data_IF_201684710540
#
_entry.id   IF_201684710540
#
_cell.length_a   1.000
_cell.length_b   1.000
_cell.length_c   1.000
_cell.angle_alpha   90.00
_cell.angle_beta   90.00
_cell.angle_gamma   90.00
#
_symmetry.space_group_name_H-M   'P 1'
#
loop_
_entity.id
_entity.type
_entity.pdbx_description
1 polymer ?
#
# COMPACT_ATOMS: atom_id res chain seq x y z
N UNK A 1 -7.77 -26.83 8.08
CA UNK A 1 -7.37 -27.49 9.65
C UNK A 1 -5.58 -27.03 8.72
N UNK A 2 -5.13 -26.05 9.25
CA UNK A 2 -3.51 -25.84 10.07
C UNK A 2 -3.76 -24.71 10.46
N UNK A 3 -3.86 -24.19 11.71
CA UNK A 3 -3.28 -23.49 13.23
C UNK A 3 -3.15 -24.07 14.11
N UNK A 4 -2.15 -24.63 14.33
CA UNK A 4 -2.12 -25.76 15.51
C UNK A 4 -0.61 -26.22 15.71
N UNK A 5 0.75 -26.28 14.78
CA UNK A 5 1.93 -27.40 14.56
C UNK A 5 3.18 -26.31 14.58
N UNK A 6 3.03 -25.26 15.11
CA UNK A 6 4.20 -24.60 14.85
C UNK A 6 5.13 -24.72 16.93
N UNK A 7 4.48 -25.34 17.39
CA UNK A 7 5.27 -25.88 18.51
C UNK A 7 5.85 -27.36 18.33
N UNK A 8 5.16 -28.56 17.70
CA UNK A 8 5.71 -29.71 17.90
C UNK A 8 7.11 -30.19 16.75
N UNK A 9 7.63 -29.14 16.08
CA UNK A 9 8.46 -29.32 15.07
C UNK A 9 9.68 -29.08 15.66
N UNK A 10 10.22 -28.95 17.13
CA UNK A 10 11.45 -28.93 17.44
C UNK A 10 11.81 -28.82 18.95
N UNK A 11 11.20 -30.20 19.39
CA UNK A 11 11.08 -30.34 21.13
C UNK A 11 12.54 -30.02 21.76
N UNK A 12 13.51 -30.90 21.15
CA UNK A 12 15.35 -30.53 21.83
C UNK A 12 15.84 -29.15 21.34
N UNK A 13 15.19 -28.32 20.97
CA UNK A 13 15.94 -26.66 20.65
C UNK A 13 14.70 -25.61 20.81
N UNK A 14 13.83 -25.53 22.05
CA UNK A 14 13.05 -24.59 22.72
C UNK A 14 14.27 -23.76 22.96
N UNK A 15 14.02 -22.26 22.22
CA UNK A 15 14.58 -20.77 22.21
C UNK A 15 15.47 -20.84 20.83
N UNK A 16 15.98 -21.75 20.28
CA UNK A 16 16.97 -21.28 19.03
C UNK A 16 16.58 -20.99 17.61
N UNK A 17 16.67 -19.77 17.55
CA UNK A 17 16.35 -19.05 16.06
C UNK A 17 17.35 -19.30 14.84
N UNK A 18 16.85 -19.66 13.58
CA UNK A 18 17.63 -19.91 13.03
C UNK A 18 17.78 -19.15 11.79
N UNK A 19 19.21 -18.68 11.46
CA UNK A 19 19.06 -17.73 9.91
C UNK A 19 18.87 -18.77 8.99
N UNK A 20 18.09 -18.03 7.80
CA UNK A 20 17.62 -18.81 6.78
C UNK A 20 19.12 -18.46 6.09
N UNK A 21 20.07 -17.64 5.97
CA UNK A 21 20.90 -17.37 5.20
C UNK A 21 22.53 -18.58 6.05
N UNK A 22 22.55 -18.22 7.78
CA UNK A 22 23.62 -18.86 8.25
C UNK A 22 23.16 -20.03 8.75
N UNK A 23 21.92 -20.94 8.49
CA UNK A 23 21.29 -21.73 9.08
C UNK A 23 22.39 -23.39 9.57
N UNK A 24 22.96 -23.64 8.26
CA UNK A 24 24.32 -24.73 8.79
C UNK A 24 25.03 -24.44 9.60
N UNK A 25 25.30 -23.01 9.75
CA UNK A 25 26.51 -22.53 11.07
C UNK A 25 25.63 -22.59 12.51
N UNK A 26 24.85 -22.17 12.05
CA UNK A 26 23.25 -21.93 13.75
C UNK A 26 23.19 -23.80 14.06
N UNK A 27 22.71 -24.27 13.13
CA UNK A 27 22.94 -25.80 13.47
C UNK A 27 24.09 -26.68 14.18
N UNK A 28 25.32 -26.17 13.36
CA UNK A 28 26.49 -26.83 13.55
C UNK A 28 26.83 -26.11 15.37
N UNK A 29 26.67 -24.87 15.59
CA UNK A 29 26.55 -24.30 16.81
C UNK A 29 25.74 -24.98 18.04
N UNK A 30 24.84 -24.75 17.47
CA UNK A 30 23.94 -25.46 18.87
C UNK A 30 23.77 -26.94 18.88
N UNK A 31 24.05 -27.57 17.80
CA UNK A 31 24.69 -29.08 18.08
C UNK A 31 26.05 -29.34 19.26
N UNK A 32 26.69 -28.31 18.83
CA UNK A 32 27.37 -28.39 19.84
C UNK A 32 27.74 -27.96 21.14
N UNK A 33 27.01 -26.76 21.18
CA UNK A 33 26.71 -26.36 22.22
C UNK A 33 25.92 -27.34 23.47
N UNK A 34 24.87 -28.37 22.89
CA UNK A 34 23.77 -29.24 23.30
C UNK A 34 24.71 -30.78 23.65
N UNK A 35 26.15 -30.96 22.91
CA UNK A 35 26.76 -31.93 22.53
C UNK A 35 26.48 -32.94 22.20
N UNK A 36 25.54 -32.78 20.93
CA UNK A 36 24.76 -33.73 20.17
C UNK A 36 26.55 -34.08 18.76
N UNK A 37 27.10 -32.85 18.81
CA UNK A 37 27.99 -33.04 18.07
C UNK A 37 29.72 -32.99 18.99
N UNK A 38 30.69 -33.80 18.90
CA UNK A 38 31.59 -33.76 19.54
C UNK A 38 32.80 -33.57 18.94
N UNK A 39 33.97 -32.81 19.46
CA UNK A 39 35.11 -32.51 18.62
C UNK A 39 35.65 -32.97 17.51
N UNK A 40 35.44 -34.43 17.36
CA UNK A 40 35.86 -35.35 16.11
C UNK A 40 34.88 -35.26 15.33
N UNK A 41 34.13 -34.69 15.11
CA UNK A 41 32.59 -34.53 14.33
C UNK A 41 32.79 -33.17 13.66
N UNK A 42 32.91 -32.42 14.55
CA UNK A 42 33.55 -30.81 14.01
C UNK A 42 34.47 -30.62 13.50
N UNK A 43 35.43 -31.20 13.99
CA UNK A 43 36.93 -31.03 13.14
C UNK A 43 37.00 -32.25 11.38
N UNK A 44 36.10 -33.21 11.52
CA UNK A 44 35.69 -33.90 10.61
C UNK A 44 34.86 -33.00 9.38
N UNK A 45 33.97 -32.12 10.08
CA UNK A 45 33.10 -31.54 9.56
C UNK A 45 33.72 -30.28 8.32
N UNK A 46 34.71 -29.87 9.09
CA UNK A 46 35.41 -28.43 9.06
C UNK A 46 36.54 -28.86 7.88
N UNK A 47 37.42 -30.02 8.21
CA UNK A 47 38.10 -31.00 6.99
C UNK A 47 37.54 -31.29 5.99
N UNK A 48 36.41 -31.66 5.52
CA UNK A 48 35.61 -32.04 4.00
C UNK A 48 35.05 -30.58 3.86
N UNK A 49 34.53 -29.85 4.73
CA UNK A 49 34.80 -28.41 3.98
C UNK A 49 35.73 -27.55 3.38
N UNK A 50 36.80 -27.71 3.74
CA UNK A 50 38.12 -27.08 3.42
C UNK A 50 38.28 -27.51 1.77
N UNK A 51 38.52 -29.25 2.15
CA UNK A 51 38.64 -29.64 0.80
C UNK A 51 37.79 -29.31 -0.37
N UNK A 52 36.16 -29.71 -0.32
CA UNK A 52 35.32 -28.65 -0.98
C UNK A 52 35.83 -27.16 -1.22
N UNK A 53 35.92 -26.74 -0.48
CA UNK A 53 36.76 -25.04 -0.64
C UNK A 53 38.13 -24.42 -1.43
N UNK A 54 38.63 -26.11 -1.37
CA UNK A 54 40.01 -25.77 -2.25
C UNK A 54 39.79 -26.64 -3.75
N UNK A 55 38.93 -27.49 -3.63
CA UNK A 55 38.28 -27.75 -4.78
C UNK A 55 37.47 -27.06 -5.95
N UNK A 56 37.07 -26.31 -5.27
CA UNK A 56 36.28 -24.94 -5.99
C UNK A 56 37.02 -23.54 -6.22
N UNK A 57 38.31 -23.68 -5.57
CA UNK A 57 38.69 -22.76 -5.46
C UNK A 57 39.99 -22.78 -6.76
N UNK A 58 39.79 -23.75 -7.07
CA UNK A 58 40.98 -24.63 -8.28
C UNK A 58 39.92 -24.17 -9.66
N UNK A 59 38.56 -24.46 -9.44
CA UNK A 59 37.66 -23.94 -10.09
C UNK A 59 37.51 -22.70 -10.53
N UNK A 60 37.54 -21.92 -9.78
CA UNK A 60 37.61 -20.33 -9.88
C UNK A 60 38.40 -19.92 -10.34
N UNK A 61 39.58 -20.50 -9.93
CA UNK A 61 40.91 -19.43 -10.47
C UNK A 61 41.69 -20.44 -12.23
N UNK A 62 41.02 -21.55 -12.14
CA UNK A 62 41.00 -22.14 -13.37
C UNK A 62 42.22 -22.81 -13.51
N UNK A 63 42.50 -23.15 -12.23
CA UNK A 63 43.74 -24.26 -11.70
C UNK A 63 45.16 -23.30 -12.43
N UNK A 64 44.85 -21.90 -13.08
CA UNK A 64 45.61 -20.53 -13.54
C UNK A 64 46.58 -20.20 -12.54
N UNK A 65 46.01 -20.02 -11.33
CA UNK A 65 46.57 -19.28 -9.71
C UNK A 65 46.64 -20.20 -8.26
N UNK A 66 47.75 -19.74 -7.82
CA UNK A 66 47.73 -20.81 -6.58
C UNK A 66 47.11 -19.46 -5.38
N UNK A 67 46.79 -18.21 -6.07
CA UNK A 67 46.60 -16.93 -4.94
C UNK A 67 44.87 -16.69 -5.46
N UNK A 68 44.63 -16.24 -4.24
CA UNK A 68 43.20 -15.54 -4.56
C UNK A 68 42.84 -14.75 -3.22
N UNK A 69 41.75 -13.72 -3.77
CA UNK A 69 41.75 -12.75 -2.74
C UNK A 69 40.70 -13.55 -1.32
N UNK A 70 41.28 -12.98 -0.23
CA UNK A 70 40.15 -13.60 0.65
C UNK A 70 39.06 -13.54 0.84
N UNK A 71 38.38 -12.09 0.16
CA UNK A 71 36.65 -12.19 0.21
C UNK A 71 36.19 -12.83 -0.65
N UNK A 72 36.73 -13.16 -1.64
CA UNK A 72 36.36 -14.67 -2.87
C UNK A 72 36.42 -15.57 -1.94
N UNK A 73 37.66 -16.09 -1.63
CA UNK A 73 37.53 -17.55 -0.82
C UNK A 73 36.21 -17.77 0.14
N UNK A 74 36.34 -15.95 0.80
CA UNK A 74 34.90 -16.33 2.19
C UNK A 74 33.68 -16.14 1.22
N UNK A 75 33.39 -15.93 0.40
CA UNK A 75 31.75 -15.79 -0.48
C UNK A 75 32.10 -17.63 -0.87
N UNK A 76 32.73 -17.84 -1.82
CA UNK A 76 33.09 -19.46 -1.77
C UNK A 76 32.50 -20.07 -0.73
N UNK A 77 33.05 -20.12 0.28
CA UNK A 77 32.50 -21.15 1.58
C UNK A 77 31.45 -20.35 2.07
N UNK A 78 30.89 -19.03 1.92
CA UNK A 78 29.59 -19.02 2.31
C UNK A 78 28.70 -19.39 1.54
N UNK A 79 28.37 -19.51 -0.22
CA UNK A 79 27.79 -20.45 -0.91
C UNK A 79 28.10 -21.89 -0.53
N UNK A 80 29.04 -22.82 0.10
CA UNK A 80 29.37 -24.07 0.26
C UNK A 80 28.31 -24.55 1.72
N UNK A 81 28.55 -23.50 2.69
CA UNK A 81 27.10 -23.72 3.52
C UNK A 81 25.76 -23.57 3.44
N UNK A 82 25.38 -22.18 2.89
CA UNK A 82 23.99 -22.08 2.58
C UNK A 82 23.54 -23.38 1.47
N UNK A 83 24.67 -23.93 0.46
CA UNK A 83 24.06 -25.10 -0.34
C UNK A 83 23.46 -26.21 0.31
N UNK A 84 24.28 -26.50 1.47
CA UNK A 84 24.35 -27.39 2.85
C UNK A 84 23.22 -27.18 3.22
N UNK A 85 23.06 -25.70 3.89
CA UNK A 85 21.71 -25.52 4.68
C UNK A 85 20.44 -25.24 4.02
N UNK A 86 20.63 -25.63 2.66
CA UNK A 86 18.99 -25.41 1.44
C UNK A 86 18.74 -26.96 1.96
N UNK A 87 19.91 -28.10 1.79
CA UNK A 87 19.62 -29.55 2.61
C UNK A 87 18.95 -29.92 3.34
N UNK A 88 19.72 -29.20 4.69
CA UNK A 88 19.45 -29.67 6.20
C UNK A 88 17.81 -29.37 6.52
N UNK A 89 17.30 -27.77 5.33
CA UNK A 89 16.19 -27.02 5.99
C UNK A 89 15.13 -28.01 5.15
N UNK A 90 15.30 -29.05 4.66
CA UNK A 90 14.50 -30.14 3.92
C UNK A 90 13.81 -30.98 4.98
N UNK A 91 14.45 -31.25 6.28
CA UNK A 91 14.36 -32.06 7.22
C UNK A 91 12.81 -31.62 8.64
N UNK A 92 12.01 -32.53 8.53
CA UNK A 92 10.72 -32.02 9.62
C UNK A 92 11.18 -31.88 10.99
N UNK A 93 12.12 -32.72 11.36
CA UNK A 93 12.66 -32.29 12.56
C UNK A 93 14.22 -32.52 13.39
N UNK A 94 14.92 -31.92 14.17
CA UNK A 94 16.39 -31.53 14.15
C UNK A 94 17.06 -32.56 14.46
N UNK A 95 16.19 -34.05 15.05
CA UNK A 95 17.04 -35.07 15.34
C UNK A 95 17.09 -35.63 13.80
N UNK A 96 16.89 -35.77 12.64
CA UNK A 96 17.44 -36.22 11.31
C UNK A 96 18.48 -35.56 11.09
N UNK A 97 18.53 -34.03 10.96
CA UNK A 97 19.39 -33.39 10.88
C UNK A 97 20.70 -33.89 11.22
N UNK A 98 20.98 -33.96 12.56
CA UNK A 98 22.12 -34.62 13.69
C UNK A 98 22.13 -36.14 13.34
N UNK A 99 21.29 -36.65 13.35
CA UNK A 99 21.66 -38.09 12.45
C UNK A 99 22.29 -37.79 10.70
N UNK A 100 21.78 -37.30 10.27
CA UNK A 100 22.07 -37.04 8.49
C UNK A 100 23.94 -36.45 8.98
N UNK A 101 24.08 -35.58 9.30
CA UNK A 101 25.35 -34.69 10.13
C UNK A 101 26.73 -35.94 10.44
N UNK A 102 26.41 -36.56 11.34
CA UNK A 102 26.75 -38.07 11.38
C UNK A 102 27.16 -38.86 10.86
N UNK A 103 26.08 -39.14 9.61
CA UNK A 103 25.87 -40.71 8.93
C UNK A 103 26.29 -40.16 7.75
N UNK A 104 25.62 -38.86 7.01
CA UNK A 104 26.22 -38.73 5.44
C UNK A 104 27.56 -37.86 5.25
N UNK A 105 27.79 -38.00 3.98
CA UNK A 105 29.22 -37.11 3.65
C UNK A 105 28.59 -35.77 3.53
N UNK A 106 29.40 -35.32 3.95
CA UNK A 106 29.27 -33.14 3.56
C UNK A 106 29.02 -33.12 1.91
N UNK A 107 29.80 -33.82 1.09
CA UNK A 107 29.91 -33.96 -0.69
C UNK A 107 28.69 -34.61 -0.72
N UNK A 108 27.61 -35.61 -0.51
CA UNK A 108 26.68 -35.59 -0.59
C UNK A 108 25.90 -34.55 -0.24
N UNK A 109 25.80 -34.20 1.09
CA UNK A 109 24.81 -32.98 1.62
C UNK A 109 25.46 -31.96 0.20
N UNK A 110 26.19 -31.24 -0.09
CA UNK A 110 26.12 -30.34 -1.13
C UNK A 110 25.44 -30.55 -2.53
N UNK A 111 25.66 -32.13 -2.51
CA UNK A 111 25.24 -32.55 -4.30
C UNK A 111 23.65 -32.11 -4.19
N UNK A 112 23.14 -32.81 -2.97
CA UNK A 112 21.45 -32.56 -2.86
C UNK A 112 21.26 -31.28 -2.37
N UNK A 113 21.81 -30.54 -1.87
CA UNK A 113 21.78 -28.86 -1.76
C UNK A 113 21.47 -28.44 -2.60
N UNK A 114 22.81 -28.58 -4.13
CA UNK A 114 22.83 -28.10 -5.39
C UNK A 114 21.70 -28.59 -6.48
N UNK A 115 21.25 -29.88 -5.96
CA UNK A 115 20.08 -30.41 -6.98
C UNK A 115 19.06 -29.56 -6.45
N UNK A 116 18.85 -29.06 -4.73
CA UNK A 116 17.80 -28.35 -4.80
C UNK A 116 17.54 -27.35 -5.26
N UNK A 117 18.76 -26.73 -5.04
CA UNK A 117 18.76 -25.62 -5.79
C UNK A 117 18.25 -25.43 -7.16
N UNK A 118 18.98 -26.02 -7.91
CA UNK A 118 18.71 -26.50 -9.89
C UNK A 118 17.05 -26.78 -9.77
N UNK A 119 16.40 -27.11 -9.45
CA UNK A 119 14.88 -27.46 -9.11
C UNK A 119 14.12 -26.49 -9.03
N UNK A 120 14.58 -25.32 -7.88
CA UNK A 120 13.85 -24.44 -7.24
C UNK A 120 14.43 -23.27 -8.60
N UNK A 121 15.26 -23.19 -9.24
CA UNK A 121 15.66 -22.40 -10.73
C UNK A 121 15.03 -22.52 -11.65
N UNK A 122 14.63 -23.97 -11.85
CA UNK A 122 13.62 -24.27 -12.89
C UNK A 122 12.29 -24.26 -12.51
N UNK A 123 11.97 -23.97 -11.27
CA UNK A 123 10.61 -24.14 -11.11
C UNK A 123 10.35 -22.52 -11.13
N UNK A 124 11.04 -21.49 -10.78
CA UNK A 124 10.97 -19.94 -10.25
C UNK A 124 10.72 -19.39 -12.18
N UNK A 125 11.71 -20.20 -12.93
CA UNK A 125 11.76 -19.80 -14.03
C UNK A 125 10.64 -20.35 -15.14
N UNK A 126 9.85 -21.38 -14.88
CA UNK A 126 8.67 -22.00 -15.48
C UNK A 126 7.59 -20.94 -14.80
N UNK A 127 7.72 -20.59 -13.49
CA UNK A 127 6.40 -20.01 -12.49
C UNK A 127 6.30 -18.14 -13.16
N UNK A 128 7.79 -18.28 -13.47
CA UNK A 128 8.07 -16.26 -14.19
C UNK A 128 7.49 -15.93 -15.40
N UNK A 129 7.98 -17.05 -16.57
CA UNK A 129 6.85 -17.58 -17.42
C UNK A 129 5.40 -17.31 -17.82
N UNK A 130 4.87 -18.36 -16.96
CA UNK A 130 3.31 -18.16 -16.64
C UNK A 130 3.05 -16.65 -15.96
N UNK A 131 3.68 -16.26 -14.69
CA UNK A 131 3.29 -14.76 -14.80
C UNK A 131 3.01 -14.30 -15.68
N UNK A 132 4.19 -13.71 -16.33
CA UNK A 132 4.23 -12.78 -17.28
C UNK A 132 3.32 -13.04 -18.49
N UNK A 133 2.88 -14.25 -18.56
CA UNK A 133 1.59 -14.45 -19.77
C UNK A 133 0.24 -14.09 -18.96
N UNK A 134 0.00 -14.06 -17.56
CA UNK A 134 -1.02 -13.97 -17.05
C UNK A 134 -1.11 -12.42 -16.20
N UNK A 135 -0.27 -11.57 -16.36
CA UNK A 135 0.31 -10.40 -15.78
C UNK A 135 -0.74 -9.44 -16.11
N UNK A 136 -1.30 -8.66 -15.37
CA UNK A 136 -2.23 -7.14 -15.01
C UNK A 136 -1.81 -6.33 -16.20
N UNK A 137 -2.94 -5.93 -17.37
CA UNK A 137 -2.53 -5.24 -18.00
C UNK A 137 -2.83 -3.26 -16.93
N UNK A 138 -1.25 -3.15 -16.43
CA UNK A 138 -1.82 -1.91 -15.62
C UNK A 138 -0.66 -1.17 -15.87
N UNK A 139 -0.66 0.26 -15.35
CA UNK A 139 0.34 1.14 -15.97
C UNK A 139 1.47 1.36 -15.14
N UNK A 140 1.41 0.54 -13.92
CA UNK A 140 2.38 0.68 -12.62
C UNK A 140 4.11 0.25 -12.89
N UNK A 141 4.82 1.24 -12.98
CA UNK A 141 6.00 0.54 -14.21
C UNK A 141 6.49 -0.51 -12.71
N UNK A 142 6.63 -0.09 -11.40
CA UNK A 142 7.33 -1.20 -10.68
C UNK A 142 6.86 -2.30 -10.80
N UNK A 143 5.80 -3.16 -10.85
CA UNK A 143 4.90 -4.02 -11.04
C UNK A 143 5.17 -4.63 -12.86
N UNK A 144 5.17 -4.17 -13.88
CA UNK A 144 5.77 -4.31 -14.98
C UNK A 144 7.57 -4.28 -15.20
N UNK A 145 8.01 -3.55 -14.45
CA UNK A 145 9.76 -3.65 -15.07
C UNK A 145 10.00 -4.60 -13.97
N UNK A 146 9.34 -5.24 -12.56
CA UNK A 146 10.14 -6.37 -11.88
C UNK A 146 9.62 -7.10 -12.53
N UNK A 147 8.32 -7.64 -13.17
CA UNK A 147 8.18 -8.98 -14.22
C UNK A 147 8.67 -9.05 -15.21
N UNK A 148 8.69 -8.28 -16.15
CA UNK A 148 9.36 -7.91 -17.43
C UNK A 148 10.51 -8.36 -17.57
N UNK A 149 11.63 -7.63 -16.72
CA UNK A 149 13.30 -6.96 -16.46
C UNK A 149 14.09 -7.99 -15.31
N UNK A 150 13.42 -6.91 -14.33
CA UNK A 150 13.90 -6.99 -12.67
C UNK A 150 14.35 -8.43 -12.39
N UNK A 151 13.67 -9.49 -12.53
CA UNK A 151 13.41 -10.99 -11.88
C UNK A 151 14.55 -11.75 -13.26
N UNK A 152 13.99 -11.46 -14.31
CA UNK A 152 14.96 -11.95 -15.53
C UNK A 152 16.51 -11.63 -15.57
N UNK A 153 16.88 -10.53 -14.86
CA UNK A 153 18.50 -9.93 -14.18
C UNK A 153 18.85 -11.02 -12.90
N UNK A 154 18.11 -11.32 -12.09
CA UNK A 154 18.17 -12.60 -11.40
C UNK A 154 18.50 -13.75 -12.00
N UNK A 155 18.08 -14.49 -12.94
CA UNK A 155 18.85 -15.93 -13.35
C UNK A 155 19.67 -15.61 -14.37
N UNK A 156 20.46 -14.52 -15.07
CA UNK A 156 20.92 -14.18 -15.99
C UNK A 156 22.50 -14.06 -14.93
N UNK A 157 22.48 -13.56 -13.84
CA UNK A 157 23.66 -13.24 -13.00
C UNK A 157 23.86 -14.52 -12.25
N UNK A 158 22.84 -14.92 -12.03
CA UNK A 158 22.79 -15.95 -10.39
C UNK A 158 24.13 -16.87 -10.55
N UNK A 159 25.04 -16.96 -10.13
CA UNK A 159 25.90 -18.17 -9.97
C UNK A 159 25.48 -18.94 -8.52
N UNK A 160 24.51 -19.89 -9.06
CA UNK A 160 24.56 -21.24 -7.98
C UNK A 160 25.50 -22.07 -7.77
N UNK A 161 26.87 -21.96 -8.61
CA UNK A 161 28.21 -22.90 -8.62
C UNK A 161 29.10 -21.81 -6.80
N UNK A 162 29.02 -20.58 -7.23
CA UNK A 162 30.00 -19.79 -6.77
C UNK A 162 29.49 -18.89 -5.25
N UNK A 163 28.23 -18.66 -6.07
CA UNK A 163 27.67 -17.45 -5.39
C UNK A 163 26.13 -17.96 -5.37
N UNK A 164 25.64 -19.22 -4.87
CA UNK A 164 24.59 -19.85 -4.68
C UNK A 164 23.51 -18.40 -3.62
N UNK A 165 24.10 -17.89 -2.36
CA UNK A 165 24.02 -17.51 -1.40
C UNK A 165 23.47 -15.95 -1.76
N UNK A 166 24.00 -15.48 -2.96
CA UNK A 166 23.76 -13.93 -3.83
C UNK A 166 22.50 -13.61 -4.14
N UNK A 167 21.89 -12.67 -4.15
CA UNK A 167 20.56 -12.60 -4.46
C UNK A 167 20.34 -10.82 -5.56
N UNK A 168 21.67 -11.50 -7.10
CA UNK A 168 21.23 -10.41 -7.55
C UNK A 168 20.50 -10.01 -8.01
N UNK A 169 19.55 -8.82 -7.99
CA UNK A 169 18.36 -8.67 -8.76
C UNK A 169 18.19 -7.27 -8.89
N UNK A 170 16.78 -6.67 -9.62
CA UNK A 170 16.36 -5.38 -9.32
C UNK A 170 14.77 -5.93 -9.32
N UNK A 171 14.59 -5.39 -7.63
CA UNK A 171 13.11 -6.01 -7.65
C UNK A 171 12.22 -4.95 -7.11
N UNK A 172 11.70 -4.29 -7.25
CA UNK A 172 10.90 -3.06 -6.86
C UNK A 172 9.37 -3.03 -6.75
N UNK A 173 8.75 -3.93 -7.11
CA UNK A 173 7.69 -4.40 -6.91
C UNK A 173 7.73 -5.15 -5.39
N UNK A 174 6.62 -4.54 -4.30
CA UNK A 174 6.92 -5.03 -2.88
C UNK A 174 5.55 -5.85 -2.83
N UNK A 175 5.63 -6.71 -2.17
CA UNK A 175 4.91 -8.04 -1.92
C UNK A 175 3.96 -7.61 -0.68
N UNK A 176 2.50 -7.62 -0.39
CA UNK A 176 1.98 -6.98 0.47
C UNK A 176 2.42 -7.97 1.46
N UNK A 177 2.64 -9.60 2.06
CA UNK A 177 3.31 -10.00 2.55
C UNK A 177 5.04 -10.63 1.97
N UNK A 178 5.74 -9.84 2.78
CA UNK A 178 7.29 -10.21 1.52
C UNK A 178 8.28 -11.04 2.89
N UNK A 179 8.87 -12.30 2.73
CA UNK A 179 9.71 -12.80 3.58
C UNK A 179 11.19 -12.44 3.08
N UNK A 180 11.80 -11.42 3.69
CA UNK A 180 12.97 -10.60 3.48
C UNK A 180 14.23 -11.34 4.45
N UNK A 181 13.64 -12.54 5.39
CA UNK A 181 14.62 -13.45 5.53
C UNK A 181 15.39 -14.15 4.55
N UNK A 182 14.58 -14.44 3.52
CA UNK A 182 15.44 -15.61 2.62
C UNK A 182 16.47 -14.66 1.74
N UNK A 183 17.31 -15.51 1.15
CA UNK A 183 18.56 -15.19 0.10
C UNK A 183 18.49 -16.04 -1.07
N UNK A 184 19.15 -15.56 -2.14
CA UNK A 184 19.67 -16.51 -3.05
C UNK A 184 18.19 -17.17 -3.91
N UNK A 185 18.33 -18.49 -3.84
CA UNK A 185 17.17 -18.75 -5.15
C UNK A 185 15.91 -19.28 -3.56
N UNK A 186 16.04 -18.90 -2.97
CA UNK A 186 14.93 -19.29 -1.76
C UNK A 186 14.21 -17.97 -1.45
N UNK A 187 15.13 -16.57 -1.77
CA UNK A 187 14.24 -15.52 -1.44
C UNK A 187 13.35 -15.59 -3.07
N UNK A 188 13.58 -15.49 -4.29
CA UNK A 188 12.98 -15.59 -5.96
C UNK A 188 12.22 -16.82 -5.84
N UNK A 189 12.36 -17.95 -4.90
CA UNK A 189 11.32 -18.70 -5.41
C UNK A 189 9.81 -18.46 -4.56
N UNK A 190 10.19 -17.83 -3.08
CA UNK A 190 9.31 -17.38 -2.43
C UNK A 190 8.74 -15.93 -3.17
N UNK A 191 9.29 -15.06 -3.93
CA UNK A 191 8.91 -13.81 -4.33
C UNK A 191 7.73 -14.20 -5.47
N UNK A 192 8.14 -15.08 -6.50
CA UNK A 192 7.34 -15.28 -7.24
C UNK A 192 6.20 -16.42 -6.99
N UNK A 193 6.57 -16.92 -5.99
CA UNK A 193 5.31 -17.96 -5.78
C UNK A 193 4.34 -16.95 -4.97
N UNK A 194 4.70 -16.40 -4.38
CA UNK A 194 3.30 -15.14 -3.67
C UNK A 194 3.07 -14.20 -4.38
N UNK A 195 3.62 -13.62 -5.83
CA UNK A 195 3.50 -12.72 -6.63
C UNK A 195 2.28 -13.47 -7.53
N UNK A 196 2.41 -14.84 -7.90
CA UNK A 196 1.61 -15.34 -8.76
C UNK A 196 0.20 -15.69 -7.95
N UNK A 197 0.22 -15.61 -6.88
CA UNK A 197 -1.08 -15.87 -5.85
C UNK A 197 -1.91 -14.41 -5.93
N UNK A 198 -0.99 -13.12 -5.79
CA UNK A 198 -1.10 -12.06 -5.59
C UNK A 198 -1.71 -11.60 -7.19
N UNK A 199 -1.38 -12.25 -7.89
CA UNK A 199 -1.95 -11.89 -9.55
C UNK A 199 -3.07 -12.87 -9.37
N UNK A 200 -3.20 -13.93 -9.38
CA UNK A 200 -4.40 -14.96 -9.14
C UNK A 200 -5.20 -14.27 -8.89
N UNK A 201 -5.49 -13.69 -7.46
CA UNK A 201 -6.73 -12.72 -6.91
C UNK A 201 -7.10 -11.65 -7.37
N UNK A 202 -5.94 -10.63 -8.05
CA UNK A 202 -6.23 -9.59 -8.71
C UNK A 202 -7.24 -9.78 -9.92
N UNK A 203 -6.54 -11.02 -10.91
CA UNK A 203 -7.45 -11.52 -12.25
C UNK A 203 -8.55 -11.78 -11.94
N UNK A 204 -9.12 -12.04 -10.46
CA UNK A 204 -10.74 -12.47 -10.93
C UNK A 204 -11.54 -11.17 -10.90
N UNK A 205 -10.88 -9.81 -10.98
CA UNK A 205 -11.87 -8.83 -11.36
C UNK A 205 -11.43 -8.11 -12.57
N UNK A 206 -12.33 -7.31 -13.00
CA UNK A 206 -12.28 -6.97 -14.22
C UNK A 206 -10.92 -5.55 -14.40
N UNK A 207 -10.00 -5.55 -15.02
CA UNK A 207 -8.95 -4.70 -15.00
C UNK A 207 -9.15 -3.24 -15.34
N UNK A 208 -10.43 -2.71 -15.47
CA UNK A 208 -10.98 -1.37 -15.22
C UNK A 208 -11.17 -1.01 -13.97
N UNK A 209 -11.80 -2.11 -13.38
CA UNK A 209 -11.66 -1.73 -11.65
C UNK A 209 -10.33 -1.88 -10.62
N UNK A 210 -9.43 -2.48 -11.53
CA UNK A 210 -8.09 -2.44 -10.75
C UNK A 210 -7.24 -1.17 -11.83
N UNK A 211 -7.24 -0.65 -12.36
CA UNK A 211 -6.90 0.88 -12.89
C UNK A 211 -7.47 1.54 -12.14
N UNK A 212 -9.49 1.71 -11.91
CA UNK A 212 -10.15 2.88 -11.42
C UNK A 212 -9.38 2.88 -9.63
N UNK A 213 -9.17 1.83 -8.92
CA UNK A 213 -8.41 1.60 -7.85
C UNK A 213 -6.97 2.03 -7.44
N UNK A 214 -5.98 1.84 -8.56
CA UNK A 214 -4.96 2.53 -8.74
C UNK A 214 -4.87 3.91 -9.02
N UNK A 215 -5.73 4.16 -9.83
CA UNK A 215 -6.23 6.17 -10.13
C UNK A 215 -6.86 6.22 -8.57
N UNK A 216 -7.61 5.67 -8.17
CA UNK A 216 -8.53 6.04 -6.32
C UNK A 216 -7.29 6.52 -5.82
N UNK A 217 -6.15 5.21 -5.17
CA UNK A 217 -5.26 5.61 -4.68
C UNK A 217 -3.94 6.63 -4.71
N UNK A 218 -3.65 6.68 -6.11
CA UNK A 218 -3.32 8.04 -6.28
C UNK A 218 -3.32 8.52 -7.45
N UNK A 219 -3.08 9.69 -8.25
CA UNK A 219 -3.69 10.15 -9.89
C UNK A 219 -1.82 9.50 -10.76
N UNK A 220 -1.17 9.50 -9.62
CA UNK A 220 0.31 9.04 -10.31
C UNK A 220 0.67 7.94 -9.84
N UNK A 221 -0.26 6.86 -9.07
CA UNK A 221 0.25 5.52 -9.28
C UNK A 221 0.88 4.57 -10.24
N UNK A 222 0.80 5.50 -11.38
CA UNK A 222 1.95 4.55 -11.82
C UNK A 222 3.37 4.40 -12.04
N UNK A 223 3.42 5.42 -10.61
CA UNK A 223 5.00 5.40 -10.41
C UNK A 223 5.09 5.64 -8.86
N UNK A 224 4.15 4.86 -8.03
CA UNK A 224 4.27 4.92 -6.79
C UNK A 224 4.67 2.95 -6.53
N UNK A 225 5.62 3.31 -5.58
CA UNK A 225 5.58 1.11 -5.39
C UNK A 225 4.63 1.03 -4.25
N UNK A 226 3.81 0.76 -5.24
CA UNK A 226 2.63 0.07 -4.30
C UNK A 226 1.88 -1.25 -4.70
N UNK A 227 1.30 -2.24 -3.36
CA UNK A 227 0.81 -3.60 -3.75
C UNK A 227 -0.84 -3.38 -4.54
N UNK A 228 -0.62 -4.07 -5.67
CA UNK A 228 -1.90 -4.19 -6.47
C UNK A 228 -3.11 -4.83 -5.82
N UNK A 229 -2.47 -5.95 -5.29
CA UNK A 229 -3.13 -7.10 -4.30
C UNK A 229 -3.86 -6.42 -3.21
N UNK A 230 -3.26 -5.65 -2.57
CA UNK A 230 -3.48 -4.91 -1.12
C UNK A 230 -4.96 -4.09 -1.29
N UNK A 231 -5.05 -3.11 -2.35
CA UNK A 231 -5.98 -2.59 -2.76
C UNK A 231 -6.98 -3.12 -2.82
N UNK A 232 -7.07 -4.03 -3.52
CA UNK A 232 -7.92 -5.01 -4.40
C UNK A 232 -8.64 -5.77 -3.08
N UNK A 233 -7.88 -6.55 -2.27
CA UNK A 233 -8.17 -6.79 -1.22
C UNK A 233 -9.18 -6.07 -0.32
N UNK A 234 -8.21 -5.11 0.23
CA UNK A 234 -8.90 -4.34 0.83
C UNK A 234 -10.32 -3.88 0.30
N UNK A 235 -10.15 -3.30 -0.49
CA UNK A 235 -11.30 -2.91 -1.32
C UNK A 235 -13.04 -3.98 -1.06
N UNK A 236 -12.48 -4.78 -1.53
CA UNK A 236 -12.98 -6.19 -1.67
C UNK A 236 -13.61 -6.18 -0.57
N UNK A 237 -13.04 -6.55 0.62
CA UNK A 237 -13.20 -6.84 2.03
C UNK A 237 -14.80 -5.85 2.63
N UNK A 238 -14.49 -4.41 1.80
CA UNK A 238 -15.16 -2.54 2.24
C UNK A 238 -16.50 -3.22 1.40
N UNK A 239 -16.73 -3.76 -0.07
CA UNK A 239 -17.68 -3.88 -0.73
C UNK A 239 -18.55 -4.55 0.17
N UNK A 240 -17.81 -5.98 0.72
CA UNK A 240 -18.82 -7.48 1.07
C UNK A 240 -19.33 -7.05 2.58
N UNK A 241 -18.39 -6.13 3.41
CA UNK A 241 -18.91 -5.56 4.46
C UNK A 241 -20.56 -4.81 4.41
N UNK A 242 -20.52 -4.31 2.90
CA UNK A 242 -21.58 -3.57 2.77
C UNK A 242 -22.11 -3.79 2.25
N UNK A 243 -22.71 -4.86 2.05
CA UNK A 243 -23.50 -6.24 1.13
C UNK A 243 -23.56 -5.49 -0.52
N UNK A 244 -22.42 -5.13 -1.06
CA UNK A 244 -21.99 -4.92 -2.40
C UNK A 244 -21.83 -6.20 -3.45
N UNK A 245 -21.85 -5.56 -4.24
CA UNK A 245 -21.24 -6.95 -5.51
C UNK A 245 -19.91 -6.35 -6.08
N UNK A 246 -19.25 -7.96 -5.99
CA UNK A 246 -17.47 -7.20 -6.09
C UNK A 246 -17.10 -6.87 -7.83
N UNK A 247 -17.94 -6.90 -8.50
CA UNK A 247 -18.02 -6.41 -9.66
C UNK A 247 -17.74 -4.79 -9.50
N UNK A 248 -17.83 -4.41 -8.78
CA UNK A 248 -17.52 -2.83 -8.63
C UNK A 248 -16.92 -2.35 -7.18
N UNK A 249 -15.70 -2.15 -7.23
CA UNK A 249 -14.86 -2.18 -6.23
C UNK A 249 -15.01 -0.65 -5.30
N UNK A 250 -15.59 0.07 -5.58
CA UNK A 250 -15.86 1.55 -5.11
C UNK A 250 -16.47 1.34 -3.68
N UNK A 251 -16.01 2.29 -2.47
CA UNK A 251 -16.57 2.49 -1.92
C UNK A 251 -16.89 4.09 -1.18
N UNK A 252 -17.31 4.56 -1.24
CA UNK A 252 -18.01 5.94 -1.04
C UNK A 252 -18.13 6.40 0.39
N UNK A 253 -18.56 7.29 0.47
CA UNK A 253 -18.58 8.46 2.04
C UNK A 253 -19.19 7.33 2.55
N UNK A 254 -21.15 7.24 2.65
CA UNK A 254 -21.91 6.37 2.99
C UNK A 254 -21.33 5.01 3.60
N UNK A 255 -20.55 4.46 2.65
CA UNK A 255 -20.10 2.77 2.55
C UNK A 255 -18.78 3.04 4.37
N UNK A 256 -17.67 3.96 3.88
CA UNK A 256 -17.02 4.01 4.92
C UNK A 256 -17.81 4.47 6.39
N UNK A 257 -18.80 4.93 6.24
CA UNK A 257 -19.63 5.88 7.56
C UNK A 257 -20.26 4.24 8.21
N UNK A 258 -20.80 3.50 6.86
CA UNK A 258 -21.67 2.56 7.37
C UNK A 258 -20.03 1.29 8.12
N UNK A 259 -19.43 1.31 7.49
CA UNK A 259 -17.69 0.10 7.71
C UNK A 259 -17.43 0.81 9.39
N UNK A 260 -17.54 2.17 9.53
CA UNK A 260 -16.79 2.66 10.87
C UNK A 260 -17.79 1.71 11.62
N UNK A 261 -19.56 2.15 11.74
CA UNK A 261 -20.02 1.76 12.40
C UNK A 261 -20.00 0.25 12.69
N UNK A 262 -19.79 -0.47 11.91
CA UNK A 262 -19.98 -1.70 11.71
C UNK A 262 -18.99 -2.26 12.64
N UNK A 263 -17.75 -1.80 12.39
CA UNK A 263 -16.07 -1.90 13.13
C UNK A 263 -15.61 -1.20 13.85
N UNK A 264 -15.92 -0.35 14.12
CA UNK A 264 -15.38 0.83 15.51
C UNK A 264 -15.86 0.60 16.70
N UNK A 265 -16.10 -0.61 17.28
CA UNK A 265 -16.52 -1.16 18.42
C UNK A 265 -15.58 -2.20 18.73
N UNK A 266 -15.00 -2.67 17.78
CA UNK A 266 -14.88 -4.32 17.99
C UNK A 266 -12.82 -3.83 18.37
N UNK A 267 -12.63 -4.80 19.48
CA UNK A 267 -11.09 -5.25 19.69
C UNK A 267 -10.48 -5.24 18.91
N UNK A 268 -8.92 -5.89 18.41
CA UNK A 268 -8.28 -6.07 17.11
C UNK A 268 -8.16 -7.51 16.85
N UNK A 269 -8.87 -8.26 18.12
CA UNK A 269 -8.99 -9.96 17.78
C UNK A 269 -10.39 -10.06 17.47
N UNK A 270 -11.48 -9.08 17.71
CA UNK A 270 -12.63 -9.34 17.18
C UNK A 270 -12.84 -8.66 15.71
N UNK A 271 -12.04 -7.83 15.40
CA UNK A 271 -11.87 -7.47 14.31
C UNK A 271 -11.40 -8.52 12.90
N UNK A 272 -10.27 -9.23 13.60
CA UNK A 272 -9.96 -10.21 12.85
C UNK A 272 -10.49 -11.43 12.41
N UNK A 273 -10.89 -12.09 13.71
CA UNK A 273 -12.01 -12.70 13.55
C UNK A 273 -13.38 -11.97 12.59
N UNK A 274 -13.65 -11.00 12.39
CA UNK A 274 -14.56 -10.29 11.61
C UNK A 274 -14.44 -9.99 10.31
N UNK A 275 -13.05 -9.75 9.91
CA UNK A 275 -12.56 -9.49 8.83
C UNK A 275 -12.38 -10.87 8.25
N UNK A 276 -11.93 -12.08 8.78
CA UNK A 276 -12.11 -13.05 8.05
C UNK A 276 -13.12 -13.80 8.08
N UNK A 277 -14.20 -13.48 8.38
CA UNK A 277 -15.18 -13.73 7.77
C UNK A 277 -15.90 -13.13 6.47
N UNK A 278 -15.61 -12.03 6.34
CA UNK A 278 -15.47 -11.80 5.21
C UNK A 278 -14.89 -12.17 4.05
N UNK A 279 -13.18 -12.26 4.68
CA UNK A 279 -12.34 -13.24 3.64
C UNK A 279 -12.69 -14.05 3.14
N UNK A 280 -13.41 -15.36 3.82
CA UNK A 280 -14.51 -16.48 3.68
C UNK A 280 -15.43 -16.18 2.46
N UNK A 281 -16.18 -14.99 2.49
CA UNK A 281 -17.01 -15.09 1.75
C UNK A 281 -16.59 -14.29 0.51
N UNK A 282 -15.84 -13.41 0.69
CA UNK A 282 -14.80 -13.34 -0.75
C UNK A 282 -14.26 -14.16 -1.50
N UNK A 283 -13.39 -14.79 -0.74
CA UNK A 283 -13.26 -16.65 -2.03
C UNK A 283 -14.44 -17.08 -1.73
N UNK A 284 -15.30 -17.33 -1.53
CA UNK A 284 -16.67 -17.78 -2.19
C UNK A 284 -17.87 -17.40 -3.25
N UNK A 285 -17.40 -15.91 -3.09
CA UNK A 285 -18.10 -15.14 -4.66
C UNK A 285 -17.38 -15.53 -5.52
N UNK A 286 -15.48 -15.09 -5.03
CA UNK A 286 -14.61 -15.78 -6.46
C UNK A 286 -14.66 -16.36 -6.72
N UNK A 287 -14.62 -17.20 -6.42
CA UNK A 287 -14.81 -19.31 -6.70
C UNK A 287 -13.29 -19.13 -6.92
N UNK A 288 -12.44 -19.20 -5.54
CA UNK A 288 -11.21 -19.42 -5.14
C UNK A 288 -11.42 -20.25 -4.69
N UNK A 289 -10.83 -21.47 -5.37
CA UNK A 289 -10.12 -23.03 -5.13
C UNK A 289 -8.89 -23.28 -5.00
N UNK A 290 -7.98 -22.40 -5.03
CA UNK A 290 -6.39 -22.57 -4.81
C UNK A 290 -6.83 -22.41 -3.18
N UNK A 291 -5.78 -23.24 -1.84
CA UNK A 291 -5.72 -23.23 -0.89
C UNK A 291 -4.73 -22.62 -0.34
N UNK A 292 -3.45 -22.29 -1.35
CA UNK A 292 -2.67 -21.72 -0.63
C UNK A 292 -2.92 -20.40 -0.95
N UNK A 293 -3.75 -20.08 -2.09
CA UNK A 293 -4.02 -18.11 -2.40
C UNK A 293 -5.22 -18.09 -1.10
N UNK A 294 -6.13 -18.80 -0.74
CA UNK A 294 -7.29 -18.45 0.69
C UNK A 294 -6.31 -18.50 1.84
N UNK A 295 -5.02 -19.45 1.76
CA UNK A 295 -4.10 -19.07 2.97
C UNK A 295 -3.86 -17.74 2.82
N UNK A 296 -3.07 -17.53 1.90
CA UNK A 296 -2.23 -16.05 1.54
C UNK A 296 -3.21 -15.10 2.16
N UNK A 297 -4.16 -14.88 1.65
CA UNK A 297 -5.38 -14.13 2.19
C UNK A 297 -5.70 -13.92 3.65
N UNK A 298 -6.09 -14.66 4.02
CA UNK A 298 -6.03 -15.46 5.72
C UNK A 298 -5.13 -14.27 6.34
N UNK A 299 -3.84 -14.57 5.99
CA UNK A 299 -2.71 -14.08 6.80
C UNK A 299 -2.82 -12.53 6.42
N UNK A 300 -2.61 -11.99 5.00
CA UNK A 300 -3.10 -10.83 4.41
C UNK A 300 -4.23 -10.05 5.42
N UNK A 301 -5.49 -10.65 5.51
CA UNK A 301 -6.62 -9.51 6.70
C UNK A 301 -6.30 -9.75 8.00
N UNK A 302 -5.51 -10.64 8.71
CA UNK A 302 -4.94 -10.28 9.44
C UNK A 302 -3.75 -9.35 9.59
N UNK A 303 -3.10 -8.95 9.16
CA UNK A 303 -2.21 -7.78 8.34
C UNK A 303 -2.98 -6.21 8.67
N UNK A 304 -4.01 -6.52 7.29
CA UNK A 304 -5.09 -5.37 7.04
C UNK A 304 -5.83 -4.82 8.31
N UNK A 305 -6.01 -6.09 9.19
CA UNK A 305 -7.18 -5.50 10.42
C UNK A 305 -6.34 -4.78 11.24
N UNK A 306 -5.26 -3.95 11.44
CA UNK A 306 -4.03 -3.02 12.17
C UNK A 306 -4.64 -1.79 11.33
N UNK A 307 -4.14 -2.11 10.32
CA UNK A 307 -4.36 -1.20 9.57
C UNK A 307 -6.13 -0.53 9.49
N UNK A 308 -7.11 -1.10 9.08
CA UNK A 308 -7.82 -0.56 9.53
C UNK A 308 -8.99 0.10 11.05
N UNK A 309 -8.15 -0.50 11.86
CA UNK A 309 -8.57 -0.44 13.12
C UNK A 309 -7.84 1.23 13.39
N UNK A 310 -6.71 1.37 12.92
CA UNK A 310 -5.48 2.49 12.72
C UNK A 310 -6.57 3.88 12.64
N UNK A 311 -6.87 3.44 10.90
CA UNK A 311 -7.57 4.71 10.46
C UNK A 311 -9.48 4.76 10.67
N UNK A 312 -9.61 3.71 11.39
CA UNK A 312 -11.18 4.19 12.27
C UNK A 312 -11.14 4.88 13.75
N UNK A 313 -9.50 5.14 14.13
CA UNK A 313 -9.52 5.98 15.26
C UNK A 313 -9.30 7.55 14.99
N UNK A 314 -8.47 7.08 13.81
CA UNK A 314 -7.91 8.34 13.37
C UNK A 314 -9.12 9.23 12.31
N UNK A 315 -9.97 8.26 11.92
CA UNK A 315 -11.20 8.93 11.44
C UNK A 315 -10.86 9.14 9.87
N UNK A 316 -9.97 8.02 9.35
CA UNK A 316 -9.10 8.26 7.96
C UNK A 316 -9.42 7.14 7.28
N UNK A 317 -11.07 6.79 7.33
CA UNK A 317 -11.44 5.81 6.57
C UNK A 317 -10.80 5.76 5.11
N UNK A 318 -11.29 7.08 4.60
CA UNK A 318 -10.87 7.09 3.08
C UNK A 318 -9.22 6.57 2.65
N UNK A 319 -8.32 6.74 3.44
CA UNK A 319 -7.34 6.30 3.16
C UNK A 319 -7.03 4.96 2.95
N UNK A 320 -7.74 4.12 3.38
CA UNK A 320 -7.91 2.72 3.54
C UNK A 320 -8.97 2.07 2.19
N UNK A 321 -10.44 2.55 2.20
CA UNK A 321 -11.22 2.13 1.70
C UNK A 321 -11.54 3.20 0.39
N UNK A 322 -10.77 2.85 -0.78
CA UNK A 322 -10.95 3.75 -1.63
C UNK A 322 -12.32 4.04 -2.27
N UNK A 323 -12.50 5.55 -2.92
CA UNK A 323 -13.53 5.80 -3.41
C UNK A 323 -12.88 5.96 -5.57
N UNK A 324 -13.56 5.32 -6.44
CA UNK A 324 -13.70 5.68 -7.40
C UNK A 324 -14.18 7.23 -7.42
N UNK A 325 -12.96 8.18 -7.97
CA UNK A 325 -13.58 9.46 -8.34
C UNK A 325 -14.84 9.08 -9.76
N UNK A 326 -15.71 9.39 -9.59
CA UNK A 326 -16.36 9.88 -10.54
C UNK A 326 -15.63 11.10 -12.00
N UNK A 327 -15.42 10.62 -12.56
CA UNK A 327 -15.46 11.62 -13.55
C UNK A 327 -15.46 12.66 -13.99
N UNK A 328 -15.39 13.80 -12.25
CA UNK A 328 -15.89 15.46 -12.36
C UNK A 328 -13.92 15.62 -12.50
N UNK A 329 -13.94 15.85 -14.25
CA UNK A 329 -12.70 16.12 -14.29
C UNK A 329 -12.19 17.58 -13.52
N UNK A 330 -10.94 17.11 -13.22
CA UNK A 330 -9.41 18.13 -12.55
C UNK A 330 -9.81 19.37 -12.87
N UNK A 331 -11.12 19.99 -13.23
CA UNK A 331 -11.20 21.77 -13.83
C UNK A 331 -11.00 22.47 -12.44
N UNK A 332 -9.95 22.67 -11.44
CA UNK A 332 -9.38 23.74 -10.67
C UNK A 332 -9.79 24.81 -10.87
N UNK A 333 -10.99 25.27 -10.52
CA UNK A 333 -11.71 26.79 -11.17
C UNK A 333 -10.64 28.09 -10.36
N UNK A 334 -9.22 27.98 -10.98
CA UNK A 334 -8.27 29.61 -10.59
C UNK A 334 -9.76 30.86 -10.44
N UNK A 335 -9.66 31.39 -9.49
CA UNK A 335 -10.21 32.80 -9.03
C UNK A 335 -9.18 33.57 -9.23
N UNK A 336 -9.22 34.88 -9.88
CA UNK A 336 -8.46 36.39 -9.79
C UNK A 336 -9.17 37.13 -9.24
N UNK A 337 -9.02 37.75 -7.98
CA UNK A 337 -9.95 38.50 -7.49
C UNK A 337 -9.06 39.92 -8.53
N UNK A 338 -10.16 40.84 -8.63
CA UNK A 338 -10.52 42.36 -8.58
C UNK A 338 -9.34 43.13 -7.77
N UNK A 339 -9.14 44.54 -8.74
CA UNK A 339 -8.60 45.19 -8.20
C UNK A 339 -8.87 45.52 -6.90
N UNK A 340 -8.82 45.89 -5.65
CA UNK A 340 -9.07 46.40 -4.21
C UNK A 340 -9.38 47.71 -4.61
N UNK A 341 -10.53 48.71 -4.07
CA UNK A 341 -10.49 49.76 -4.25
C UNK A 341 -9.97 50.89 -2.72
N UNK A 342 -9.16 52.13 -3.06
CA UNK A 342 -8.90 52.59 -1.86
C UNK A 342 -9.68 52.97 -0.96
N UNK A 343 -9.06 52.87 0.48
CA UNK A 343 -9.69 53.11 1.44
C UNK A 343 -10.78 54.19 1.71
N UNK A 344 -10.43 55.57 0.90
CA UNK A 344 -10.74 56.89 0.69
C UNK A 344 -12.04 57.19 -0.55
N UNK A 345 -11.69 55.86 -1.12
CA UNK A 345 -12.74 55.78 -2.02
C UNK A 345 -14.39 54.67 -1.58
N UNK A 346 -13.51 53.76 -1.21
CA UNK A 346 -14.53 52.60 -0.37
C UNK A 346 -15.41 53.44 0.39
N UNK A 347 -14.96 54.61 1.73
CA UNK A 347 -15.74 55.34 2.77
C UNK A 347 -16.87 56.13 1.89
N UNK A 348 -15.99 56.62 1.20
CA UNK A 348 -17.05 57.84 0.57
C UNK A 348 -18.88 56.91 -0.27
N UNK A 349 -18.25 55.55 -1.24
CA UNK A 349 -19.50 54.85 -1.52
C UNK A 349 -20.26 54.08 -0.34
N UNK A 350 -19.83 53.58 0.65
CA UNK A 350 -20.11 53.15 2.17
C UNK A 350 -21.48 54.37 2.48
N UNK A 351 -21.17 55.62 2.61
CA UNK A 351 -21.92 56.64 2.88
C UNK A 351 -22.88 57.21 1.85
N UNK A 352 -23.00 56.59 0.74
CA UNK A 352 -23.17 56.96 -0.13
C UNK A 352 -24.85 55.73 -0.51
N UNK A 353 -24.52 54.94 -0.27
CA UNK A 353 -24.81 53.75 -0.29
C UNK A 353 -25.82 53.53 0.86
N UNK A 354 -25.31 54.24 2.12
CA UNK A 354 -26.12 54.21 3.31
C UNK A 354 -27.27 55.32 3.31
N UNK A 355 -26.74 57.07 2.89
CA UNK A 355 -27.75 57.65 2.53
C UNK A 355 -28.74 57.30 1.38
N UNK A 356 -28.93 56.23 0.54
CA UNK A 356 -29.63 56.46 -0.44
C UNK A 356 -30.96 55.52 -0.06
N UNK A 357 -32.06 55.83 -0.40
CA UNK A 357 -33.44 55.70 0.51
C UNK A 357 -34.08 54.24 -0.10
N UNK A 358 -33.67 54.23 -1.48
CA UNK A 358 -34.45 52.83 -2.29
C UNK A 358 -33.06 51.80 -2.15
N UNK A 359 -33.50 50.69 -1.98
CA UNK A 359 -33.12 49.12 -1.77
C UNK A 359 -32.40 49.10 -3.36
N UNK A 360 -33.22 49.20 -4.34
CA UNK A 360 -32.55 48.71 -5.91
C UNK A 360 -31.66 49.91 -6.12
N UNK A 361 -31.39 51.23 -5.71
CA UNK A 361 -30.67 51.79 -6.13
C UNK A 361 -29.08 51.81 -4.99
N UNK A 362 -29.37 51.26 -3.65
CA UNK A 362 -28.14 50.77 -3.26
C UNK A 362 -27.68 49.72 -4.05
N UNK A 363 -28.51 48.61 -4.14
CA UNK A 363 -27.84 47.13 -5.03
C UNK A 363 -27.31 47.60 -6.32
N UNK A 364 -27.44 48.46 -7.04
CA UNK A 364 -26.95 49.03 -8.47
C UNK A 364 -25.76 49.56 -8.00
N UNK A 365 -26.16 50.56 -6.95
CA UNK A 365 -24.42 51.21 -6.42
C UNK A 365 -23.30 50.79 -5.99
N UNK A 366 -23.95 49.32 -5.49
CA UNK A 366 -22.73 47.88 -4.65
C UNK A 366 -22.34 47.35 -6.49
N UNK A 367 -23.29 47.31 -7.02
CA UNK A 367 -22.81 46.48 -8.35
C UNK A 367 -21.30 46.84 -9.45
N UNK A 368 -22.26 48.53 -9.50
CA UNK A 368 -21.15 49.36 -10.73
C UNK A 368 -20.35 49.35 -9.97
N UNK A 369 -19.69 49.91 -8.77
CA UNK A 369 -18.57 49.93 -7.91
C UNK A 369 -17.76 48.80 -7.15
N UNK A 370 -18.25 47.68 -6.80
CA UNK A 370 -17.22 47.04 -6.06
C UNK A 370 -17.02 45.64 -6.76
N UNK A 371 -15.65 45.32 -7.26
CA UNK A 371 -15.08 44.50 -7.95
C UNK A 371 -14.58 43.55 -7.30
N UNK A 372 -14.23 43.38 -6.11
CA UNK A 372 -13.09 42.28 -6.07
C UNK A 372 -14.14 41.82 -4.97
N UNK A 373 -13.49 40.26 -4.41
CA UNK A 373 -14.31 39.75 -3.38
C UNK A 373 -14.31 40.24 -2.29
N UNK A 374 -12.73 40.79 -1.94
CA UNK A 374 -11.96 41.91 -0.25
C UNK A 374 -13.08 42.54 -0.09
N UNK A 375 -13.33 44.09 -1.09
CA UNK A 375 -14.35 44.62 -1.12
C UNK A 375 -15.57 44.58 -1.21
N UNK A 376 -16.26 43.55 -1.48
CA UNK A 376 -17.41 42.94 -1.02
C UNK A 376 -17.58 42.22 0.23
N UNK A 377 -16.57 41.63 0.47
CA UNK A 377 -16.81 41.00 2.37
C UNK A 377 -16.83 42.43 3.23
N UNK A 378 -15.62 43.46 2.91
CA UNK A 378 -15.98 44.52 3.41
C UNK A 378 -17.15 45.18 3.93
N UNK A 379 -17.83 45.40 2.44
CA UNK A 379 -19.16 46.28 2.03
C UNK A 379 -20.05 45.82 2.31
N UNK A 380 -20.05 44.48 2.86
CA UNK A 380 -20.96 43.50 3.82
C UNK A 380 -20.74 43.75 5.08
N UNK A 381 -19.96 44.03 5.53
CA UNK A 381 -19.46 44.51 6.89
C UNK A 381 -19.32 45.58 7.77
N UNK A 382 -19.61 46.74 6.62
CA UNK A 382 -19.79 48.05 6.45
C UNK A 382 -21.11 48.52 6.96
N UNK A 383 -21.87 48.04 7.77
CA UNK A 383 -23.27 48.75 7.88
C UNK A 383 -23.85 49.75 6.97
N UNK A 384 -24.00 49.50 5.88
CA UNK A 384 -24.59 50.44 4.48
C UNK A 384 -25.93 49.52 3.80
N UNK A 385 -26.04 48.14 4.24
CA UNK A 385 -27.31 47.25 4.37
C UNK A 385 -27.93 46.95 5.91
N UNK A 386 -29.22 47.49 5.83
CA UNK A 386 -30.04 46.76 6.78
C UNK A 386 -31.11 45.73 6.38
N UNK A 387 -31.90 44.60 7.40
CA UNK A 387 -32.58 44.02 7.20
C UNK A 387 -33.30 43.12 5.87
N UNK A 388 -33.78 43.35 4.95
CA UNK A 388 -34.29 42.83 3.89
C UNK A 388 -33.58 43.20 3.06
N UNK A 389 -32.75 44.36 2.78
CA UNK A 389 -31.90 44.36 2.35
C UNK A 389 -30.88 43.48 1.99
N UNK A 390 -30.36 43.11 2.48
CA UNK A 390 -29.34 42.10 2.13
C UNK A 390 -29.57 40.86 1.72
N UNK A 391 -31.04 40.18 1.70
CA UNK A 391 -31.81 39.24 1.07
C UNK A 391 -32.10 39.73 -0.45
N UNK A 392 -32.86 40.94 -0.94
CA UNK A 392 -32.52 41.03 -1.69
C UNK A 392 -31.66 41.93 -2.83
N UNK A 393 -30.26 42.00 -2.03
CA UNK A 393 -28.81 41.91 -2.33
C UNK A 393 -28.44 40.94 -3.04
N UNK A 394 -28.78 39.45 -1.98
CA UNK A 394 -27.70 38.62 -2.06
C UNK A 394 -29.15 37.40 -3.42
N UNK A 395 -30.37 37.61 -3.50
CA UNK A 395 -30.96 37.35 -4.75
C UNK A 395 -30.63 37.85 -6.02
N UNK A 396 -30.21 38.92 -6.25
CA UNK A 396 -29.33 39.69 -7.10
C UNK A 396 -28.28 39.21 -7.74
N UNK A 397 -27.55 38.74 -6.60
CA UNK A 397 -25.88 37.93 -7.39
C UNK A 397 -26.09 36.60 -8.08
N UNK A 398 -25.00 37.08 -9.22
CA UNK A 398 -24.88 35.37 -9.61
C UNK A 398 -24.49 34.17 -9.24
N UNK A 399 -24.89 33.09 -9.56
CA UNK A 399 -24.44 31.40 -9.14
C UNK A 399 -23.15 31.48 -8.58
N UNK A 400 -22.11 31.89 -9.75
CA UNK A 400 -21.02 31.84 -9.14
C UNK A 400 -20.28 33.06 -7.90
N UNK A 401 -20.64 34.32 -7.97
CA UNK A 401 -20.75 34.93 -6.77
C UNK A 401 -20.83 34.68 -5.55
N UNK A 402 -22.31 33.96 -5.50
CA UNK A 402 -22.80 32.75 -4.31
C UNK A 402 -21.75 32.65 -3.80
N UNK A 403 -21.00 31.40 -5.09
CA UNK A 403 -20.43 30.32 -4.34
C UNK A 403 -18.90 30.82 -4.36
N UNK A 404 -18.58 31.51 -4.63
CA UNK A 404 -17.19 32.37 -4.15
C UNK A 404 -17.38 33.17 -3.07
N UNK A 405 -18.55 33.75 -2.88
CA UNK A 405 -18.75 34.44 -1.16
C UNK A 405 -18.90 33.70 -0.18
N UNK A 406 -19.25 32.12 -0.25
CA UNK A 406 -19.50 31.11 0.61
C UNK A 406 -18.28 30.61 0.77
N UNK A 407 -17.37 30.75 -0.36
CA UNK A 407 -15.82 29.64 -0.54
C UNK A 407 -15.19 30.80 0.34
N UNK A 408 -14.88 32.25 0.08
CA UNK A 408 -14.16 32.98 0.90
C UNK A 408 -14.28 33.08 2.11
N UNK A 409 -15.75 32.98 2.61
CA UNK A 409 -16.35 32.72 4.29
C UNK A 409 -15.76 31.79 4.82
N UNK A 410 -15.73 30.36 4.02
CA UNK A 410 -15.12 28.84 4.42
C UNK A 410 -13.37 28.97 4.95
N UNK A 411 -13.46 29.97 3.92
CA UNK A 411 -11.36 29.70 4.23
C UNK A 411 -10.95 30.60 4.90
N UNK A 412 -11.63 32.07 5.55
CA UNK A 412 -11.38 32.78 6.30
C UNK A 412 -11.81 31.99 7.82
N UNK A 413 -12.34 30.62 7.82
CA UNK A 413 -12.69 30.03 9.34
C UNK A 413 -13.20 30.91 9.89
N UNK A 414 -13.89 31.84 9.81
CA UNK A 414 -15.13 32.38 11.15
C UNK A 414 -15.87 32.05 11.88
N UNK A 415 -15.56 30.88 12.44
CA UNK A 415 -15.80 30.48 13.40
C UNK A 415 -16.27 30.94 14.64
N UNK A 416 -15.90 32.49 14.72
CA UNK A 416 -15.63 33.53 16.19
C UNK A 416 -16.73 34.73 15.48
N UNK A 417 -16.85 34.73 13.92
CA UNK A 417 -18.18 36.39 13.94
C UNK A 417 -19.35 36.16 13.76
N UNK A 418 -20.16 34.81 14.31
CA UNK A 418 -20.89 35.03 14.89
C UNK A 418 -22.26 36.10 14.65
N UNK A 419 -21.93 37.53 14.88
CA UNK A 419 -22.16 38.82 15.41
C UNK A 419 -22.53 39.71 14.36
N UNK A 420 -22.68 39.28 13.21
CA UNK A 420 -22.31 39.93 11.97
C UNK A 420 -24.18 39.90 11.32
N UNK A 421 -24.75 40.77 11.22
CA UNK A 421 -26.45 40.56 10.66
C UNK A 421 -26.22 39.74 9.28
N UNK A 422 -25.56 40.44 8.25
CA UNK A 422 -25.36 40.03 7.03
C UNK A 422 -25.05 38.42 6.82
N UNK A 423 -24.08 37.62 7.90
CA UNK A 423 -24.00 36.34 7.86
C UNK A 423 -24.90 35.62 8.21
N UNK A 424 -25.67 36.00 8.80
CA UNK A 424 -27.27 34.91 9.08
C UNK A 424 -28.02 35.17 7.82
N UNK A 425 -28.43 36.78 7.63
CA UNK A 425 -29.22 36.36 6.23
C UNK A 425 -28.58 35.68 4.90
N UNK A 426 -26.97 35.60 4.97
CA UNK A 426 -26.68 34.89 3.43
C UNK A 426 -27.08 33.51 4.03
N UNK A 427 -26.80 33.04 5.57
CA UNK A 427 -27.22 31.31 5.61
C UNK A 427 -28.47 31.08 5.72
N UNK A 428 -29.45 31.83 5.83
CA UNK A 428 -30.95 31.72 6.12
C UNK A 428 -31.61 31.75 4.35
N UNK A 429 -30.58 32.69 3.09
CA UNK A 429 -30.83 32.53 1.80
C UNK A 429 -30.15 31.02 1.36
N UNK A 430 -29.28 30.76 1.55
CA UNK A 430 -28.55 29.36 1.41
C UNK A 430 -29.63 27.92 1.62
N UNK A 431 -30.11 28.49 2.37
CA UNK A 431 -31.26 27.25 3.20
C UNK A 431 -32.84 27.47 2.52
N UNK A 432 -32.54 28.72 2.06
CA UNK A 432 -33.52 28.83 1.14
C UNK A 432 -33.88 28.73 -0.11
N UNK A 433 -32.33 28.29 -0.35
CA UNK A 433 -32.07 27.19 -2.21
C UNK A 433 -32.71 26.11 -2.11
N UNK A 434 -32.99 25.38 -3.13
CA UNK A 434 -33.04 23.90 -3.63
C UNK A 434 -32.43 23.24 -2.80
N UNK A 435 -32.34 21.61 -2.62
CA UNK A 435 -31.47 20.82 -2.05
C UNK A 435 -30.32 20.61 -3.13
N UNK A 436 -30.99 20.80 -4.49
CA UNK A 436 -30.45 20.30 -5.72
C UNK A 436 -29.19 21.66 -6.14
N UNK A 437 -29.49 22.91 -5.65
CA UNK A 437 -28.80 24.29 -5.68
C UNK A 437 -28.09 24.30 -4.73
N UNK A 438 -28.30 23.82 -3.19
CA UNK A 438 -27.30 23.70 -2.22
C UNK A 438 -26.35 22.85 -2.70
N UNK A 439 -26.41 21.89 -3.18
CA UNK A 439 -25.67 20.45 -3.45
C UNK A 439 -24.58 21.15 -4.33
N UNK A 440 -24.89 21.84 -5.98
CA UNK A 440 -24.01 22.54 -6.67
C UNK A 440 -22.89 23.48 -6.07
N UNK A 441 -23.57 24.23 -5.31
CA UNK A 441 -22.89 25.27 -4.72
C UNK A 441 -21.72 24.82 -3.98
N UNK A 442 -22.31 23.61 -3.11
CA UNK A 442 -21.03 22.79 -2.21
C UNK A 442 -20.02 22.17 -3.09
N UNK A 443 -20.28 21.43 -4.34
CA UNK A 443 -19.22 20.79 -5.33
C UNK A 443 -18.53 21.95 -6.08
N UNK A 444 -19.16 23.04 -6.20
CA UNK A 444 -18.26 24.01 -6.70
C UNK A 444 -17.63 24.83 -5.59
N UNK A 445 -17.91 24.91 -4.71
CA UNK A 445 -16.50 25.56 -3.24
C UNK A 445 -15.83 24.48 -3.16
N UNK A 446 -15.55 23.12 -3.22
CA UNK A 446 -14.60 22.37 -3.51
C UNK A 446 -13.64 22.63 -4.72
N UNK A 447 -14.07 22.44 -5.91
CA UNK A 447 -13.46 23.09 -6.76
C UNK A 447 -12.68 24.78 -7.33
N UNK A 448 -12.76 25.28 -5.87
CA UNK A 448 -12.54 26.61 -6.46
C UNK A 448 -11.52 27.28 -5.57
N UNK A 449 -10.45 27.55 -6.44
CA UNK A 449 -8.85 28.33 -6.14
C UNK A 449 -8.80 29.53 -5.59
N UNK A 450 -9.25 30.04 -4.58
CA UNK A 450 -9.28 31.82 -4.16
C UNK A 450 -7.83 32.53 -4.42
#
# INVERSE_FOLDING_TARGET
MTSGNSIEKYDCFIGDSFSEEDFFKDILASCYQKKLLNDNDLANIYYVRMEVLKDKLKYYTKDESSSVRVEAAESILKCIDYTIGIYLKTFNNKELIIEDLKHTSLFDMLNRGQDLINKKILHSKKLLHEIKESKLQVDNYSYNDTIDSGISLFFKKYNSFFEAHETPGSIDYQLYIDDMNYIGIEYIYNYVSTLNLENEFCNKFNISEINKLLKAYDKNSDLLLINIFELALINSLGVIICNKDLNNLNINSLDRKYIKGKLGKLSLEELQKELLKYAKICCEILDIKNEALAAYIKISVLKIASLIKESIKLNRLETVFLSFNEENGDEIIQYTDGKKMANSEFKKLSEEIRECSMTENKIQLIKNNIKSLEDLFDMLSADCLFEDEYTMYFKSLSKMEIVLLSKYIYDLSLENEYAKEWYQQFNNYILSLSEEEQRKIKELEEKIQL
#
